data_IF_574975664068
#
_entry.id   IF_574975664068
#
_cell.length_a   1.000
_cell.length_b   1.000
_cell.length_c   1.000
_cell.angle_alpha   90.00
_cell.angle_beta   90.00
_cell.angle_gamma   90.00
#
_symmetry.space_group_name_H-M   'P 1'
#
loop_
_entity.id
_entity.type
_entity.pdbx_description
1 polymer ?
#
# COMPACT_ATOMS: atom_id res chain seq x y z
N UNK A 1 -7.59 -11.67 -17.26
CA UNK A 1 -8.07 -10.37 -16.48
C UNK A 1 -7.95 -10.46 -15.62
N UNK A 2 -6.74 -9.74 -14.54
CA UNK A 2 -6.39 -9.51 -13.06
C UNK A 2 -7.04 -8.56 -12.71
N UNK A 3 -8.03 -8.64 -11.68
CA UNK A 3 -9.13 -8.22 -10.61
C UNK A 3 -8.57 -8.08 -9.78
N UNK A 4 -7.67 -6.73 -9.93
CA UNK A 4 -7.05 -5.53 -8.61
C UNK A 4 -8.51 -5.06 -8.31
N UNK A 5 -8.64 -5.28 -7.12
CA UNK A 5 -9.56 -4.14 -6.26
C UNK A 5 -9.33 -2.71 -6.72
N UNK A 6 -10.36 -1.81 -6.77
CA UNK A 6 -10.11 -0.58 -6.67
C UNK A 6 -8.84 0.01 -5.45
N UNK A 7 -8.86 -0.75 -4.47
CA UNK A 7 -7.95 -0.15 -3.61
C UNK A 7 -6.52 -0.34 -3.11
N UNK A 8 -6.48 -1.71 -3.88
CA UNK A 8 -4.85 -2.18 -4.47
C UNK A 8 -4.21 -1.48 -5.65
N UNK A 9 -5.05 -1.38 -6.71
CA UNK A 9 -4.40 -0.15 -7.72
C UNK A 9 -4.31 1.00 -6.89
N UNK A 10 -4.88 1.63 -6.73
CA UNK A 10 -4.67 3.53 -6.02
C UNK A 10 -3.72 2.95 -5.01
N UNK A 11 -3.50 1.70 -4.40
CA UNK A 11 -2.23 1.65 -2.97
C UNK A 11 -0.81 1.80 -3.98
N UNK A 12 -0.98 0.88 -5.20
CA UNK A 12 0.43 0.57 -6.21
C UNK A 12 0.44 2.21 -6.74
N UNK A 13 -0.51 2.64 -7.34
CA UNK A 13 -0.43 3.83 -8.00
C UNK A 13 0.51 5.05 -6.74
N UNK A 14 -0.04 5.19 -5.84
CA UNK A 14 0.40 6.05 -4.56
C UNK A 14 1.86 5.80 -4.69
N UNK A 15 2.43 4.10 -4.53
CA UNK A 15 3.55 4.02 -4.08
C UNK A 15 4.53 4.19 -5.29
N UNK A 16 4.31 3.60 -6.57
CA UNK A 16 4.65 3.86 -8.23
C UNK A 16 5.13 6.13 -8.15
N UNK A 17 4.05 6.65 -7.83
CA UNK A 17 4.25 7.94 -7.98
C UNK A 17 5.37 8.57 -6.83
N UNK A 18 5.30 8.06 -5.55
CA UNK A 18 6.59 8.46 -4.42
C UNK A 18 7.66 7.36 -3.89
N UNK A 19 7.98 6.36 -5.02
CA UNK A 19 9.19 5.30 -5.54
C UNK A 19 10.18 5.98 -4.90
N UNK A 20 10.89 7.81 -5.45
CA UNK A 20 12.04 7.97 -4.87
C UNK A 20 12.07 8.64 -3.59
N UNK A 21 11.00 8.06 -2.76
CA UNK A 21 10.86 8.44 -1.50
C UNK A 21 11.48 7.05 -0.93
N UNK A 22 12.54 7.33 -0.28
CA UNK A 22 13.20 6.22 0.87
C UNK A 22 12.38 5.08 1.74
N UNK A 23 11.46 6.40 2.48
CA UNK A 23 10.00 5.64 3.05
C UNK A 23 8.61 6.34 2.55
N UNK A 24 7.59 5.96 2.51
CA UNK A 24 6.40 6.00 2.50
C UNK A 24 5.82 5.72 4.06
N UNK A 25 5.34 6.82 5.01
CA UNK A 25 4.54 6.80 6.28
C UNK A 25 3.01 6.38 5.62
N UNK A 26 2.83 5.58 7.29
CA UNK A 26 1.21 4.69 6.87
C UNK A 26 0.21 6.31 7.00
N UNK A 27 0.40 7.14 7.42
CA UNK A 27 0.02 8.31 7.35
C UNK A 27 -0.55 8.63 6.15
N UNK A 28 0.59 8.80 5.22
CA UNK A 28 0.63 9.44 3.81
C UNK A 28 -0.05 8.39 3.31
N UNK A 29 0.33 7.03 3.77
CA UNK A 29 -0.48 6.44 2.57
C UNK A 29 -2.04 5.65 3.04
N UNK A 30 -2.71 5.77 4.52
CA UNK A 30 -4.08 6.15 4.98
C UNK A 30 -4.51 7.11 4.45
N UNK A 31 -3.84 7.95 4.58
CA UNK A 31 -5.16 9.50 3.71
C UNK A 31 -5.01 9.68 2.76
N UNK A 32 -4.13 8.81 1.64
CA UNK A 32 -4.11 8.58 0.08
C UNK A 32 -5.65 7.61 -0.25
N UNK A 33 -5.51 6.41 0.46
CA UNK A 33 -6.51 5.43 0.56
C UNK A 33 -7.90 5.69 0.55
N UNK A 34 -7.80 6.60 1.97
CA UNK A 34 -9.54 6.93 2.59
C UNK A 34 -9.52 8.38 2.66
N UNK A 35 -8.90 9.56 2.49
CA UNK A 35 -8.99 10.51 2.75
C UNK A 35 -9.18 10.88 4.08
N UNK A 36 -10.42 11.72 4.59
CA UNK A 36 -10.99 12.22 5.72
C UNK A 36 -11.44 11.22 6.51
N UNK A 37 -11.82 9.59 6.18
CA UNK A 37 -12.17 8.47 6.56
C UNK A 37 -10.63 7.64 7.33
N UNK A 38 -9.98 7.64 6.76
CA UNK A 38 -8.60 7.44 7.54
C UNK A 38 -8.09 7.58 8.98
N UNK A 39 -8.87 8.24 9.91
CA UNK A 39 -9.26 8.61 11.38
C UNK A 39 -10.09 7.34 12.02
N UNK A 40 -11.17 6.58 10.97
CA UNK A 40 -11.36 5.39 11.49
C UNK A 40 -11.29 4.11 11.08
N UNK A 41 -10.10 4.19 10.67
CA UNK A 41 -9.64 2.86 9.49
C UNK A 41 -8.78 2.38 10.76
N UNK A 42 -8.99 0.87 10.93
CA UNK A 42 -7.91 0.11 11.25
C UNK A 42 -6.60 0.29 10.74
N UNK A 43 -5.44 -0.33 11.60
CA UNK A 43 -4.37 -0.70 11.02
C UNK A 43 -4.30 -2.41 10.16
N UNK A 44 -5.48 -2.70 11.10
CA UNK A 44 -5.86 -4.52 10.05
C UNK A 44 -5.85 -4.17 8.66
N UNK A 45 -6.88 -2.93 8.39
CA UNK A 45 -7.16 -2.25 6.96
C UNK A 45 -6.36 -2.53 6.19
N UNK A 46 -5.07 -1.30 6.54
CA UNK A 46 -4.19 -1.14 5.46
C UNK A 46 -3.04 -2.38 5.65
N UNK A 47 -3.03 -3.24 6.21
CA UNK A 47 -2.02 -4.17 6.67
C UNK A 47 -2.59 -5.30 5.99
N UNK A 48 -4.31 -5.32 5.62
CA UNK A 48 -4.86 -6.49 4.53
C UNK A 48 -4.49 -6.00 2.81
N UNK A 49 -4.61 -4.86 2.88
CA UNK A 49 -4.56 -4.20 1.34
C UNK A 49 -3.01 -4.85 0.95
N UNK A 50 -1.96 -4.35 1.51
CA UNK A 50 -0.35 -4.45 1.50
C UNK A 50 -0.02 -6.12 1.29
N UNK A 51 -0.63 -6.60 1.98
CA UNK A 51 -0.82 -8.29 2.01
C UNK A 51 -0.93 -8.09 0.80
N UNK A 52 -2.43 -8.16 -0.11
CA UNK A 52 -3.08 -8.95 -0.91
C UNK A 52 -2.51 -7.91 -2.40
N UNK A 53 -1.98 -6.75 -2.21
CA UNK A 53 -1.18 -6.25 -3.48
C UNK A 53 0.59 -6.87 -3.50
N UNK A 54 0.88 -6.75 -1.97
CA UNK A 54 2.01 -8.03 -2.24
C UNK A 54 1.97 -9.46 -2.84
N UNK A 55 0.90 -9.83 -2.77
CA UNK A 55 0.53 -11.41 -3.28
C UNK A 55 0.34 -11.07 -4.88
N UNK A 56 -0.06 -9.69 -5.56
CA UNK A 56 -0.94 -9.60 -6.52
C UNK A 56 0.80 -9.28 -7.89
N UNK A 57 1.52 -8.71 -6.66
CA UNK A 57 2.97 -8.01 -7.35
C UNK A 57 3.59 -9.97 -7.29
N UNK A 58 3.49 -10.69 -6.59
CA UNK A 58 4.20 -12.09 -6.59
C UNK A 58 4.48 -12.51 -7.98
N UNK A 59 2.84 -12.71 -8.11
CA UNK A 59 2.15 -13.46 -9.52
C UNK A 59 3.23 -12.91 -10.43
N UNK A 60 4.09 -11.73 -10.20
CA UNK A 60 4.66 -10.77 -11.71
C UNK A 60 5.98 -10.84 -11.38
N UNK A 61 6.79 -11.55 -10.37
CA UNK A 61 8.38 -12.06 -9.66
C UNK A 61 8.57 -10.36 -8.38
N UNK A 62 7.62 -9.69 -8.56
CA UNK A 62 7.71 -8.44 -7.54
C UNK A 62 7.74 -8.51 -6.34
N UNK A 63 7.98 -9.68 -5.87
CA UNK A 63 7.93 -9.95 -4.11
C UNK A 63 8.46 -8.90 -3.39
N UNK A 64 9.69 -8.35 -3.82
CA UNK A 64 10.27 -7.38 -2.93
C UNK A 64 10.07 -6.22 -3.69
N UNK A 65 8.71 -5.41 -4.30
CA UNK A 65 8.53 -4.21 -4.47
C UNK A 65 8.60 -3.39 -3.36
N UNK A 66 8.13 -3.82 -2.28
CA UNK A 66 8.14 -2.80 -0.79
C UNK A 66 8.35 -3.46 0.52
N UNK A 67 8.80 -3.05 1.91
CA UNK A 67 9.06 -4.13 2.73
C UNK A 67 8.40 -3.30 3.70
N UNK A 68 8.33 -3.35 4.99
CA UNK A 68 7.94 -2.90 6.10
C UNK A 68 8.99 -2.13 6.94
N UNK A 69 9.01 -0.74 7.04
CA UNK A 69 9.89 -0.42 7.43
C UNK A 69 9.91 -0.04 9.19
N UNK A 70 10.99 0.08 10.30
CA UNK A 70 10.48 0.15 11.77
C UNK A 70 9.95 1.67 12.35
N UNK A 71 9.64 2.03 11.48
CA UNK A 71 9.54 3.69 11.58
C UNK A 71 7.76 3.92 11.60
N UNK A 72 6.94 2.79 11.62
CA UNK A 72 5.33 2.89 10.50
C UNK A 72 5.65 3.24 8.82
N UNK A 73 7.28 3.11 8.52
CA UNK A 73 6.68 3.51 6.80
C UNK A 73 6.79 1.73 6.17
N UNK A 74 6.99 2.44 4.76
CA UNK A 74 6.64 1.06 3.82
C UNK A 74 7.59 1.42 3.00
#
# INVERSE_FOLDING_TARGET
MIKIAAMRIKCLEYMLNHAQQEIIYKKQLTNELWGERSQFISDANLTQILYLLRRDLKGFGLSQFFFHGASNGY
#
